data_IF_781787867558
#
_entry.id   IF_781787867558
#
_cell.length_a   1.000
_cell.length_b   1.000
_cell.length_c   1.000
_cell.angle_alpha   90.00
_cell.angle_beta   90.00
_cell.angle_gamma   90.00
#
_symmetry.space_group_name_H-M   'P 1'
#
loop_
_entity.id
_entity.type
_entity.pdbx_description
1 polymer ?
#
# COMPACT_ATOMS: atom_id res chain seq x y z
N UNK A 1 -36.95 -13.64 -63.08
CA UNK A 1 -35.69 -14.36 -62.01
C UNK A 1 -35.58 -15.69 -62.46
N UNK A 2 -34.13 -15.80 -63.22
CA UNK A 2 -34.37 -17.61 -63.78
C UNK A 2 -34.60 -18.18 -62.60
N UNK A 3 -35.20 -19.75 -62.64
CA UNK A 3 -35.13 -20.39 -61.79
C UNK A 3 -33.96 -21.09 -61.99
N UNK A 4 -33.00 -21.95 -61.46
CA UNK A 4 -31.98 -22.21 -62.02
C UNK A 4 -32.49 -23.68 -60.64
N UNK A 5 -32.60 -24.81 -60.98
CA UNK A 5 -33.14 -26.03 -60.52
C UNK A 5 -31.78 -26.59 -60.12
N UNK A 6 -30.79 -26.45 -60.85
CA UNK A 6 -29.51 -27.21 -60.07
C UNK A 6 -28.58 -26.44 -59.08
N UNK A 7 -28.51 -25.23 -59.43
CA UNK A 7 -28.20 -24.28 -57.83
C UNK A 7 -29.13 -23.07 -57.30
N UNK A 8 -29.47 -23.89 -55.57
CA UNK A 8 -30.78 -23.08 -54.96
C UNK A 8 -29.87 -21.55 -54.64
N UNK A 9 -29.68 -20.77 -55.51
CA UNK A 9 -28.61 -19.61 -55.22
C UNK A 9 -29.69 -18.71 -53.87
N UNK A 10 -30.77 -18.61 -53.57
CA UNK A 10 -31.58 -17.93 -52.92
C UNK A 10 -31.37 -19.20 -50.98
N UNK A 11 -30.95 -20.30 -51.38
CA UNK A 11 -30.93 -21.38 -50.20
C UNK A 11 -29.18 -20.83 -49.75
N UNK A 12 -28.51 -20.95 -50.37
CA UNK A 12 -27.17 -20.38 -50.24
C UNK A 12 -27.02 -19.54 -49.60
N UNK A 13 -27.98 -18.15 -50.42
CA UNK A 13 -27.62 -16.50 -49.38
C UNK A 13 -28.60 -16.76 -48.30
N UNK A 14 -29.61 -17.47 -47.84
CA UNK A 14 -30.16 -18.06 -46.64
C UNK A 14 -29.13 -18.49 -45.34
N UNK A 15 -28.62 -19.65 -45.92
CA UNK A 15 -27.63 -20.42 -45.31
C UNK A 15 -26.17 -19.28 -44.86
N UNK A 16 -25.82 -18.45 -45.65
CA UNK A 16 -24.93 -17.26 -45.24
C UNK A 16 -25.66 -16.65 -44.19
N UNK A 17 -26.50 -15.73 -44.51
CA UNK A 17 -27.44 -14.70 -43.65
C UNK A 17 -27.53 -15.33 -42.10
N UNK A 18 -28.03 -17.52 -42.00
CA UNK A 18 -28.39 -17.38 -41.00
C UNK A 18 -26.87 -18.06 -40.25
N UNK A 19 -25.96 -18.37 -40.68
CA UNK A 19 -24.62 -18.02 -39.81
C UNK A 19 -24.32 -16.79 -39.33
N UNK A 20 -24.21 -15.74 -40.06
CA UNK A 20 -23.94 -14.57 -39.80
C UNK A 20 -24.62 -14.28 -38.42
N UNK A 21 -26.25 -14.54 -38.54
CA UNK A 21 -26.96 -14.24 -37.15
C UNK A 21 -26.86 -15.48 -36.16
N UNK A 22 -26.18 -16.70 -36.46
CA UNK A 22 -25.56 -17.50 -34.92
C UNK A 22 -24.01 -16.60 -34.46
N UNK A 23 -23.02 -16.25 -35.34
CA UNK A 23 -21.85 -16.00 -34.68
C UNK A 23 -22.00 -14.67 -34.61
N UNK A 24 -23.00 -13.99 -34.53
CA UNK A 24 -23.86 -12.41 -33.99
C UNK A 24 -23.95 -12.99 -32.57
N UNK A 25 -25.16 -13.98 -32.41
CA UNK A 25 -25.75 -14.20 -31.61
C UNK A 25 -24.67 -14.65 -30.64
N UNK A 26 -24.09 -15.43 -30.96
CA UNK A 26 -22.80 -16.31 -29.87
C UNK A 26 -22.07 -15.74 -29.63
N UNK A 27 -21.99 -14.03 -30.30
CA UNK A 27 -21.11 -13.39 -29.57
C UNK A 27 -21.97 -12.41 -28.39
N UNK A 28 -22.87 -12.25 -28.76
CA UNK A 28 -24.21 -11.36 -27.89
C UNK A 28 -23.87 -12.37 -26.56
N UNK A 29 -24.80 -13.54 -26.43
CA UNK A 29 -24.79 -14.59 -25.53
C UNK A 29 -23.53 -14.49 -24.45
N UNK A 30 -21.98 -14.54 -25.22
CA UNK A 30 -20.43 -14.57 -24.53
C UNK A 30 -20.70 -13.04 -23.67
N UNK A 31 -21.23 -11.78 -24.06
CA UNK A 31 -20.68 -10.59 -23.86
C UNK A 31 -21.80 -10.82 -22.60
N UNK A 32 -23.17 -11.08 -22.71
CA UNK A 32 -23.82 -11.12 -21.83
C UNK A 32 -23.51 -11.94 -20.37
N UNK A 33 -23.49 -13.33 -20.98
CA UNK A 33 -22.74 -14.16 -19.60
C UNK A 33 -21.20 -13.87 -18.92
N UNK A 34 -20.51 -12.87 -19.91
CA UNK A 34 -19.33 -12.17 -18.78
C UNK A 34 -19.41 -10.70 -18.48
N UNK A 35 -20.80 -10.22 -19.33
CA UNK A 35 -21.09 -8.98 -18.50
C UNK A 35 -19.58 -7.65 -19.37
N UNK A 36 -18.95 -8.27 -19.99
CA UNK A 36 -17.95 -7.96 -21.23
C UNK A 36 -18.07 -7.40 -22.48
N UNK A 37 -18.10 -6.31 -22.93
CA UNK A 37 -17.77 -5.73 -24.60
C UNK A 37 -16.93 -6.72 -24.98
N UNK A 38 -15.39 -6.77 -24.61
CA UNK A 38 -14.36 -6.87 -24.78
C UNK A 38 -14.54 -7.76 -24.19
N UNK A 39 -14.13 -9.32 -24.94
CA UNK A 39 -13.90 -10.20 -24.05
C UNK A 39 -12.59 -10.64 -24.18
N UNK A 40 -12.15 -11.25 -25.72
CA UNK A 40 -11.10 -11.22 -26.48
C UNK A 40 -10.49 -10.03 -26.92
N UNK A 41 -8.69 -10.89 -27.40
CA UNK A 41 -8.19 -9.53 -28.65
C UNK A 41 -8.54 -9.45 -29.77
N UNK A 42 -9.36 -10.61 -30.31
CA UNK A 42 -10.77 -10.36 -31.25
C UNK A 42 -11.32 -9.15 -31.63
N UNK A 43 -11.89 -8.91 -30.40
CA UNK A 43 -13.32 -8.50 -30.32
C UNK A 43 -12.61 -6.59 -30.36
N UNK A 44 -11.76 -6.38 -29.61
CA UNK A 44 -10.91 -5.31 -29.80
C UNK A 44 -9.46 -5.85 -29.31
N UNK A 45 -8.21 -5.11 -29.97
CA UNK A 45 -7.30 -5.49 -29.22
C UNK A 45 -6.62 -4.25 -28.55
N UNK A 46 -6.91 -3.20 -29.36
CA UNK A 46 -6.26 -1.89 -28.52
C UNK A 46 -7.35 -1.48 -26.90
N UNK A 47 -8.44 -1.55 -27.39
CA UNK A 47 -9.53 -1.48 -25.92
C UNK A 47 -9.00 -2.46 -24.91
N UNK A 48 -8.53 -4.05 -25.32
CA UNK A 48 -7.93 -4.68 -24.31
C UNK A 48 -7.10 -4.32 -23.53
N UNK A 49 -5.85 -3.84 -24.83
CA UNK A 49 -4.37 -3.43 -24.27
C UNK A 49 -4.79 -2.18 -23.04
N UNK A 50 -5.62 -1.14 -23.40
CA UNK A 50 -5.89 -0.13 -22.81
C UNK A 50 -6.26 -0.71 -21.38
N UNK A 51 -7.39 -1.48 -21.28
CA UNK A 51 -7.93 -2.18 -20.03
C UNK A 51 -7.40 -2.82 -19.10
N UNK A 52 -6.09 -3.73 -19.81
CA UNK A 52 -4.90 -4.64 -19.24
C UNK A 52 -4.09 -3.48 -18.60
N UNK A 53 -3.89 -2.59 -19.16
CA UNK A 53 -3.10 -1.38 -18.40
C UNK A 53 -3.39 -0.71 -17.45
N UNK A 54 -4.71 -0.52 -17.25
CA UNK A 54 -5.67 -0.16 -16.48
C UNK A 54 -6.04 -0.19 -14.99
N UNK A 55 -6.08 -1.79 -15.68
CA UNK A 55 -6.16 -2.91 -14.46
C UNK A 55 -4.90 -3.21 -13.43
N UNK A 56 -3.23 -3.17 -14.04
CA UNK A 56 -2.83 -3.46 -13.32
C UNK A 56 -2.31 -1.99 -12.86
N UNK A 57 -2.83 -0.86 -13.11
CA UNK A 57 -2.31 0.29 -12.42
C UNK A 57 -3.39 0.37 -11.22
N UNK A 58 -4.64 -0.19 -11.27
CA UNK A 58 -5.42 -0.58 -10.11
C UNK A 58 -5.38 -1.42 -8.99
N UNK A 59 -4.58 -2.46 -9.86
CA UNK A 59 -3.90 -3.38 -8.90
C UNK A 59 -2.55 -2.99 -7.71
N UNK A 60 -1.71 -1.94 -8.57
CA UNK A 60 -1.32 -1.53 -8.17
C UNK A 60 -1.14 -0.57 -7.33
N UNK A 61 -2.38 0.43 -7.48
CA UNK A 61 -2.51 0.99 -6.74
C UNK A 61 -3.50 0.38 -4.89
N UNK A 62 -4.13 -0.67 -5.22
CA UNK A 62 -4.53 -1.21 -4.26
C UNK A 62 -3.48 -2.01 -3.23
N UNK A 63 -2.45 -2.47 -3.95
CA UNK A 63 -1.19 -2.82 -3.10
C UNK A 63 -0.83 -1.61 -2.46
N UNK A 64 -0.42 -0.76 -3.11
CA UNK A 64 0.10 0.45 -2.12
C UNK A 64 -1.01 1.17 -1.47
N UNK A 65 -1.96 0.57 -1.46
CA UNK A 65 -2.81 2.04 -0.53
C UNK A 65 -2.63 0.45 1.01
N UNK A 66 -2.26 -0.91 0.79
CA UNK A 66 -2.14 -1.52 1.86
C UNK A 66 -1.01 -1.40 2.46
N UNK A 67 0.11 -1.03 1.62
CA UNK A 67 1.48 -1.00 2.22
C UNK A 67 1.54 0.53 2.95
N UNK A 68 0.83 1.65 2.51
CA UNK A 68 0.33 2.65 3.26
C UNK A 68 -0.17 2.51 4.46
N UNK A 69 -1.19 1.49 4.23
CA UNK A 69 -1.51 1.32 5.73
C UNK A 69 -0.77 0.40 7.08
N UNK A 70 0.01 -0.41 6.28
CA UNK A 70 1.02 -1.11 6.99
C UNK A 70 2.56 0.21 7.45
N UNK A 71 2.69 0.83 6.74
CA UNK A 71 3.84 2.18 7.31
C UNK A 71 2.65 3.00 8.11
N UNK A 72 1.54 3.65 8.33
CA UNK A 72 0.69 3.93 9.34
C UNK A 72 1.48 2.95 10.70
N UNK A 73 0.72 1.83 10.40
CA UNK A 73 0.81 0.85 11.54
C UNK A 73 2.50 0.65 12.19
N UNK A 74 3.17 0.43 11.38
CA UNK A 74 4.35 0.98 11.77
C UNK A 74 5.03 2.39 12.31
N UNK A 75 4.73 3.58 11.66
CA UNK A 75 4.85 4.46 12.59
C UNK A 75 4.07 4.77 13.90
N UNK A 76 2.87 4.45 13.87
CA UNK A 76 1.98 4.37 15.14
C UNK A 76 2.76 3.71 16.46
N UNK A 77 3.49 1.90 15.82
CA UNK A 77 4.25 1.18 16.91
C UNK A 77 5.40 1.86 17.45
N UNK A 78 6.46 2.65 16.52
CA UNK A 78 7.69 3.49 16.67
C UNK A 78 6.77 4.96 17.95
N UNK A 79 5.55 5.43 17.88
CA UNK A 79 4.90 6.55 18.63
C UNK A 79 5.13 5.68 19.83
N UNK A 80 4.34 4.93 20.17
CA UNK A 80 3.77 4.50 21.54
C UNK A 80 4.74 4.15 22.15
N UNK A 81 5.86 3.25 21.42
CA UNK A 81 7.27 2.89 22.02
C UNK A 81 8.03 4.50 22.44
N UNK A 82 8.49 5.57 21.96
CA UNK A 82 8.42 6.31 21.88
C UNK A 82 7.48 7.44 23.05
N UNK A 83 6.62 7.17 22.82
CA UNK A 83 5.76 8.15 24.42
C UNK A 83 6.16 7.18 25.55
N UNK A 84 6.53 5.76 25.91
CA UNK A 84 6.94 5.63 27.05
C UNK A 84 7.84 5.61 27.51
N UNK A 85 9.48 5.78 26.50
CA UNK A 85 10.22 6.84 26.46
C UNK A 85 10.45 7.92 27.04
N UNK A 86 9.98 9.01 26.51
CA UNK A 86 9.37 9.93 26.92
C UNK A 86 8.70 10.12 28.42
N UNK A 87 7.80 9.46 28.89
CA UNK A 87 7.52 9.72 30.15
C UNK A 87 8.52 8.81 31.26
N UNK A 88 9.61 7.76 30.80
CA UNK A 88 10.71 7.94 31.64
C UNK A 88 11.98 8.65 31.81
N UNK A 89 12.18 9.18 30.63
CA UNK A 89 13.41 10.84 31.24
C UNK A 89 12.10 11.54 31.51
N UNK A 90 11.06 11.93 31.75
CA UNK A 90 10.49 13.21 32.58
C UNK A 90 10.78 12.54 33.76
N UNK A 91 10.69 11.04 34.30
CA UNK A 91 10.76 11.00 35.64
C UNK A 91 12.16 11.16 36.17
N UNK A 92 13.17 10.66 35.30
CA UNK A 92 14.72 10.67 35.15
C UNK A 92 14.93 11.90 35.93
N UNK A 93 14.48 13.04 34.73
CA UNK A 93 14.38 14.43 35.35
C UNK A 93 13.92 14.90 36.55
N UNK A 94 13.12 14.33 36.77
CA UNK A 94 12.32 14.98 38.26
C UNK A 94 13.48 14.18 39.43
N UNK A 95 13.86 13.06 38.94
CA UNK A 95 15.11 12.63 39.74
C UNK A 95 16.12 13.40 40.33
N UNK A 96 16.54 13.59 38.88
CA UNK A 96 17.72 14.53 38.59
C UNK A 96 17.25 15.78 39.62
N UNK A 97 16.15 16.40 39.63
CA UNK A 97 15.76 18.02 40.23
C UNK A 97 15.56 17.72 42.01
N UNK A 98 15.25 16.59 42.11
CA UNK A 98 15.45 15.85 43.77
C UNK A 98 17.19 15.84 43.56
N UNK A 99 17.55 15.35 43.21
CA UNK A 99 19.20 14.62 43.75
C UNK A 99 20.29 16.07 43.75
N UNK A 100 19.70 17.16 43.17
CA UNK A 100 20.06 18.29 42.63
C UNK A 100 20.08 19.10 43.90
N UNK A 101 18.95 18.98 44.97
CA UNK A 101 18.87 19.45 46.22
C UNK A 101 19.72 19.19 47.34
N UNK A 102 20.47 20.68 47.81
CA UNK A 102 21.11 20.39 48.75
C UNK A 102 20.94 19.88 50.15
N UNK A 103 19.56 19.11 50.46
CA UNK A 103 19.07 18.48 51.47
C UNK A 103 19.62 17.18 51.50
N UNK A 104 19.91 16.44 50.71
CA UNK A 104 20.38 15.16 50.15
C UNK A 104 21.69 14.39 50.75
N UNK A 105 21.54 13.44 51.69
CA UNK A 105 22.36 13.02 51.78
C UNK A 105 23.30 12.28 50.45
N UNK A 106 24.48 12.06 50.80
CA UNK A 106 25.00 10.79 49.59
C UNK A 106 24.30 9.67 49.63
N UNK A 107 24.01 9.31 50.35
CA UNK A 107 23.75 7.72 50.84
C UNK A 107 21.93 8.26 49.73
N UNK A 108 21.27 9.29 49.65
CA UNK A 108 20.38 9.50 49.40
C UNK A 108 20.09 9.33 48.13
N UNK A 109 20.83 10.32 47.58
CA UNK A 109 21.66 10.48 46.11
C UNK A 109 21.99 9.67 45.83
N UNK A 110 22.81 8.16 45.99
CA UNK A 110 23.06 7.15 45.48
C UNK A 110 21.69 5.94 45.42
N UNK A 111 20.68 6.25 46.32
CA UNK A 111 19.62 5.65 45.93
C UNK A 111 18.53 5.86 44.78
N UNK A 112 18.65 7.65 44.73
CA UNK A 112 18.13 8.18 43.50
C UNK A 112 18.94 7.88 42.13
N UNK A 113 20.23 7.58 42.32
CA UNK A 113 21.20 7.51 41.23
C UNK A 113 20.72 5.84 40.59
N UNK A 114 20.17 4.73 41.71
CA UNK A 114 19.81 3.66 41.07
C UNK A 114 18.91 3.36 40.46
N UNK A 115 17.76 4.37 40.64
CA UNK A 115 16.02 4.53 40.18
C UNK A 115 16.97 5.05 39.01
N UNK A 116 17.15 6.34 38.50
CA UNK A 116 17.36 6.74 37.66
C UNK A 116 18.05 5.53 36.57
N UNK A 117 19.47 5.19 36.81
CA UNK A 117 20.18 3.80 36.15
C UNK A 117 19.25 2.51 35.47
N UNK A 118 18.42 2.37 36.38
CA UNK A 118 16.97 1.52 36.44
C UNK A 118 16.40 1.58 34.88
N UNK A 119 15.65 3.04 35.62
CA UNK A 119 14.73 3.75 34.21
C UNK A 119 15.98 3.73 33.10
N UNK A 120 16.96 4.24 33.01
CA UNK A 120 17.78 3.98 31.66
C UNK A 120 17.90 3.06 31.36
N UNK A 121 18.22 1.75 31.86
CA UNK A 121 18.13 0.62 31.47
C UNK A 121 16.69 0.08 30.73
N UNK A 122 16.09 0.48 31.35
CA UNK A 122 14.64 0.32 30.80
C UNK A 122 14.26 1.12 29.24
N UNK A 123 14.69 2.25 29.41
CA UNK A 123 14.29 2.97 27.66
C UNK A 123 15.16 1.89 27.02
N UNK A 124 16.72 1.41 27.47
CA UNK A 124 17.43 0.70 26.75
C UNK A 124 16.66 -0.61 26.20
N UNK A 125 16.04 -1.31 26.99
CA UNK A 125 15.14 -2.55 26.82
C UNK A 125 13.95 -2.23 25.66
N UNK A 126 13.36 -1.25 25.78
CA UNK A 126 11.96 -0.73 25.08
C UNK A 126 12.73 -0.55 24.08
N UNK A 127 13.91 0.10 23.52
CA UNK A 127 14.21 0.61 22.18
C UNK A 127 14.81 -0.73 21.39
N UNK A 128 15.65 -2.02 22.50
CA UNK A 128 15.66 -3.25 21.50
C UNK A 128 14.56 -4.07 21.79
N UNK A 129 13.31 -4.07 22.25
CA UNK A 129 13.05 -5.12 22.34
C UNK A 129 11.63 -4.58 21.35
N UNK A 130 11.46 -3.38 21.44
CA UNK A 130 10.30 -3.06 20.59
C UNK A 130 10.54 -3.27 19.15
N UNK A 131 9.25 -4.24 18.40
CA UNK A 131 9.77 -4.72 17.63
C UNK A 131 7.80 -4.64 16.34
N UNK A 132 8.43 -4.64 15.23
CA UNK A 132 7.30 -4.41 13.93
C UNK A 132 8.12 -5.90 13.04
N UNK A 133 6.73 -6.49 13.10
CA UNK A 133 6.62 -7.54 12.40
C UNK A 133 8.07 -8.47 12.16
N UNK A 134 8.22 -8.81 13.52
CA UNK A 134 9.57 -9.50 13.99
C UNK A 134 11.05 -8.96 14.24
N UNK A 135 10.86 -7.62 13.37
CA UNK A 135 12.09 -6.72 13.47
C UNK A 135 11.82 -5.49 14.52
N UNK A 136 13.08 -4.79 14.76
CA UNK A 136 13.46 -4.11 15.92
C UNK A 136 12.80 -2.62 15.22
N UNK A 137 12.60 -1.96 15.46
CA UNK A 137 12.12 -0.75 14.73
C UNK A 137 12.46 1.18 15.61
N UNK A 138 13.32 0.96 16.73
CA UNK A 138 13.99 1.87 17.40
C UNK A 138 15.53 1.87 17.87
N UNK A 139 15.72 0.82 17.70
CA UNK A 139 17.92 0.80 17.76
C UNK A 139 18.03 0.88 16.37
N UNK A 140 17.77 1.96 15.53
CA UNK A 140 18.92 2.12 14.33
C UNK A 140 18.80 0.96 13.21
N UNK A 141 19.43 1.37 12.47
CA UNK A 141 19.66 0.13 11.46
C UNK A 141 20.69 -0.75 12.39
N UNK A 142 20.75 -1.72 12.11
CA UNK A 142 21.47 -2.97 12.80
C UNK A 142 21.98 -4.06 11.62
N UNK A 143 22.92 -4.41 11.30
CA UNK A 143 23.90 -5.60 10.47
C UNK A 143 22.52 -7.12 10.83
N UNK A 144 22.75 -7.87 9.86
CA UNK A 144 22.09 -8.85 10.12
C UNK A 144 20.93 -9.26 9.95
N UNK A 145 20.20 -8.37 9.43
CA UNK A 145 18.24 -8.40 9.12
C UNK A 145 17.56 -7.92 10.54
N UNK A 146 18.13 -7.82 11.22
CA UNK A 146 17.50 -7.67 12.80
C UNK A 146 16.28 -6.81 12.89
N UNK A 147 16.98 -5.12 11.86
CA UNK A 147 16.02 -4.27 12.17
C UNK A 147 15.34 -3.86 10.91
N UNK A 148 14.11 -3.35 10.26
CA UNK A 148 13.61 -3.21 9.69
C UNK A 148 13.75 -1.87 8.52
N UNK A 149 15.16 -1.76 8.74
CA UNK A 149 15.69 -0.45 8.12
C UNK A 149 16.08 -0.59 6.77
N UNK A 150 15.86 -0.14 5.60
CA UNK A 150 17.18 -0.38 4.32
C UNK A 150 18.68 -0.36 4.94
N UNK A 151 19.17 -1.08 4.64
CA UNK A 151 20.65 -1.39 4.15
C UNK A 151 21.01 -0.32 3.80
N UNK A 152 20.67 0.79 2.92
CA UNK A 152 21.10 1.86 2.34
C UNK A 152 19.96 2.94 2.67
N UNK A 153 20.67 4.11 3.00
CA UNK A 153 19.83 5.41 3.23
C UNK A 153 19.38 5.90 1.94
N UNK A 154 18.30 6.87 1.88
CA UNK A 154 17.45 7.63 1.02
C UNK A 154 18.41 7.99 -0.25
N UNK A 155 19.49 8.40 0.42
CA UNK A 155 20.66 8.80 -0.90
C UNK A 155 21.86 7.92 -1.80
N UNK A 156 21.26 6.72 -0.92
CA UNK A 156 21.89 4.94 -2.03
C UNK A 156 23.38 4.93 -0.97
N UNK A 157 23.76 5.69 -0.01
CA UNK A 157 25.02 5.16 0.68
C UNK A 157 24.72 4.41 1.46
N UNK A 158 25.81 3.16 2.10
CA UNK A 158 25.71 1.82 2.80
C UNK A 158 25.14 2.76 4.24
N UNK A 159 24.26 2.23 5.12
CA UNK A 159 23.92 2.88 6.40
C UNK A 159 24.94 1.77 7.29
N UNK A 160 25.18 2.79 8.40
CA UNK A 160 26.15 2.51 9.36
C UNK A 160 25.89 1.64 10.34
N UNK A 161 26.12 0.29 11.30
CA UNK A 161 25.38 -0.20 12.24
C UNK A 161 24.88 1.11 13.40
N UNK A 162 23.96 1.26 14.06
CA UNK A 162 23.60 2.18 14.87
C UNK A 162 23.54 3.46 14.26
N UNK A 163 23.38 3.06 13.36
CA UNK A 163 23.05 4.89 12.22
C UNK A 163 21.38 4.51 12.41
N UNK A 164 21.10 6.53 11.80
CA UNK A 164 19.55 6.85 11.22
C UNK A 164 18.82 5.17 10.71
N UNK A 165 17.70 4.85 10.93
CA UNK A 165 17.09 3.61 10.11
C UNK A 165 16.33 4.15 8.72
N UNK A 166 16.18 3.81 7.67
CA UNK A 166 15.37 4.74 6.99
C UNK A 166 14.44 3.54 6.24
N UNK A 167 12.96 3.74 6.42
CA UNK A 167 11.70 2.80 5.84
C UNK A 167 11.59 3.85 4.29
N UNK A 168 11.75 2.32 3.35
CA UNK A 168 10.93 2.93 1.96
C UNK A 168 9.61 2.42 2.11
N UNK A 169 8.75 3.00 1.83
CA UNK A 169 6.91 2.39 1.67
C UNK A 169 7.18 2.65 0.25
N UNK A 170 6.89 1.68 -0.26
CA UNK A 170 6.04 1.86 -2.15
C UNK A 170 4.63 1.84 -2.16
N UNK A 171 4.30 3.16 -2.45
CA UNK A 171 2.70 3.81 -2.01
C UNK A 171 2.25 3.61 -2.77
N UNK A 172 2.86 3.83 -4.27
CA UNK A 172 2.08 3.47 -5.74
C UNK A 172 2.50 2.70 -6.34
N UNK A 173 1.84 2.43 -7.68
CA UNK A 173 1.72 1.80 -8.60
C UNK A 173 2.86 1.46 -9.41
N UNK A 174 3.84 2.63 -9.59
CA UNK A 174 5.06 2.62 -10.48
C UNK A 174 6.26 2.94 -9.59
N UNK A 175 7.15 2.22 -10.28
CA UNK A 175 8.50 2.46 -9.73
C UNK A 175 8.94 3.91 -9.52
N UNK A 176 9.25 4.41 -8.12
CA UNK A 176 9.41 5.45 -7.30
C UNK A 176 8.19 6.44 -6.93
N UNK A 177 7.39 5.55 -6.86
CA UNK A 177 6.27 5.93 -5.89
C UNK A 177 6.50 5.33 -4.66
N UNK A 178 7.20 6.43 -3.84
CA UNK A 178 7.84 5.55 -2.62
C UNK A 178 7.54 7.07 -1.28
N UNK A 179 7.30 6.82 -0.20
CA UNK A 179 7.59 7.71 0.93
C UNK A 179 8.82 7.14 1.73
N UNK A 180 9.42 7.76 2.11
CA UNK A 180 10.64 8.09 2.83
C UNK A 180 10.72 8.50 4.07
N UNK A 181 10.89 7.87 5.48
CA UNK A 181 10.93 8.45 6.66
C UNK A 181 12.24 8.11 7.41
N UNK A 182 12.64 8.65 7.97
CA UNK A 182 13.86 8.40 9.01
C UNK A 182 13.60 8.34 10.57
N UNK A 183 14.38 6.72 10.96
CA UNK A 183 13.94 6.98 12.56
C UNK A 183 15.16 6.95 12.76
N UNK A 184 15.38 7.52 14.11
CA UNK A 184 16.66 7.92 15.05
C UNK A 184 16.52 6.71 15.49
N UNK A 185 18.01 5.86 16.18
CA UNK A 185 18.29 5.09 16.99
C UNK A 185 18.26 5.91 18.70
N UNK A 186 17.06 5.41 18.90
CA UNK A 186 16.85 5.75 20.67
C UNK A 186 17.13 4.90 21.47
N UNK A 187 18.47 4.05 21.65
CA UNK A 187 19.06 3.57 22.49
C UNK A 187 19.70 4.53 23.40
N UNK A 188 19.76 4.77 24.76
CA UNK A 188 19.69 5.95 26.00
C UNK A 188 21.10 5.96 25.59
N UNK A 189 22.06 5.17 25.45
CA UNK A 189 23.64 6.20 25.35
C UNK A 189 23.59 6.87 23.71
N UNK A 190 23.01 5.95 22.74
CA UNK A 190 23.09 6.75 21.63
C UNK A 190 22.17 8.13 21.39
N UNK A 191 20.91 8.68 21.97
CA UNK A 191 19.90 9.38 22.26
C UNK A 191 21.36 10.14 22.92
N UNK A 192 21.62 9.85 24.71
CA UNK A 192 22.50 10.95 25.31
C UNK A 192 23.82 11.28 24.54
N UNK A 193 24.83 11.15 23.99
CA UNK A 193 25.51 10.84 23.00
C UNK A 193 25.10 12.46 22.10
N UNK A 194 23.68 12.13 21.03
CA UNK A 194 23.70 13.00 20.75
C UNK A 194 23.24 14.46 21.33
N UNK A 195 22.61 14.07 22.45
CA UNK A 195 21.94 15.40 23.27
C UNK A 195 23.42 16.02 23.51
N UNK A 196 24.56 15.64 23.22
CA UNK A 196 25.70 16.12 24.03
C UNK A 196 26.15 15.60 25.18
N UNK A 197 25.97 14.59 25.61
CA UNK A 197 26.14 13.89 27.28
C UNK A 197 27.84 14.04 27.25
N UNK A 198 28.26 14.96 28.73
CA UNK A 198 29.27 14.99 29.04
C UNK A 198 30.07 14.30 30.20
N UNK A 199 31.15 13.82 30.34
CA UNK A 199 31.39 13.21 31.66
C UNK A 199 30.50 13.16 32.87
N UNK A 200 30.00 14.61 33.03
CA UNK A 200 29.39 14.95 34.32
C UNK A 200 28.17 14.51 34.26
N UNK A 201 27.86 14.37 33.38
CA UNK A 201 26.29 14.03 33.16
C UNK A 201 26.00 12.66 33.14
N UNK A 202 26.10 11.89 32.06
CA UNK A 202 26.29 10.49 31.67
C UNK A 202 27.41 9.90 31.42
N UNK A 203 28.32 8.65 31.48
CA UNK A 203 29.22 7.70 31.45
C UNK A 203 28.77 6.33 31.28
N UNK A 204 28.55 5.54 29.77
CA UNK A 204 28.22 4.31 29.33
C UNK A 204 28.89 3.03 30.44
N UNK A 205 29.70 3.59 31.40
CA UNK A 205 30.27 2.63 32.40
C UNK A 205 29.95 3.18 33.81
N UNK A 206 28.96 4.14 33.94
CA UNK A 206 29.00 4.46 35.49
C UNK A 206 27.64 5.28 35.54
N UNK A 207 27.04 5.15 34.22
CA UNK A 207 25.66 5.15 34.46
C UNK A 207 25.19 6.94 34.16
N UNK A 208 24.20 7.35 34.94
CA UNK A 208 23.73 8.97 35.52
C UNK A 208 24.69 9.66 36.44
N UNK A 209 25.03 10.64 36.37
CA UNK A 209 25.98 11.24 37.50
C UNK A 209 25.32 12.28 38.51
N UNK A 210 24.08 11.17 39.01
CA UNK A 210 23.23 12.23 39.88
C UNK A 210 23.66 11.41 41.44
N UNK A 211 24.83 11.21 41.73
CA UNK A 211 25.65 10.74 43.15
C UNK A 211 26.23 12.25 43.15
N UNK A 212 26.38 13.43 42.50
CA UNK A 212 26.51 14.73 43.32
C UNK A 212 25.58 15.79 42.86
N UNK A 213 25.34 16.85 43.48
CA UNK A 213 24.48 17.96 43.20
C UNK A 213 25.27 18.92 41.72
N UNK A 214 26.08 18.65 41.43
CA UNK A 214 26.93 19.21 40.01
C UNK A 214 26.46 18.22 38.73
N UNK A 215 26.75 17.20 39.27
CA UNK A 215 26.34 15.91 37.96
C UNK A 215 24.44 16.08 37.91
N UNK A 216 24.10 16.22 38.81
CA UNK A 216 22.03 15.82 38.59
C UNK A 216 21.80 17.29 38.11
N UNK A 217 22.24 18.35 38.10
CA UNK A 217 22.21 19.74 37.23
C UNK A 217 22.40 19.82 35.75
N UNK A 218 23.54 18.73 35.34
CA UNK A 218 24.19 18.79 34.24
C UNK A 218 23.23 17.46 33.83
N UNK A 219 22.82 16.39 34.23
CA UNK A 219 21.85 15.45 34.02
C UNK A 219 20.15 16.26 33.91
N UNK A 220 19.92 16.96 34.66
CA UNK A 220 18.65 17.75 33.83
C UNK A 220 18.74 18.56 32.41
N UNK A 221 19.76 19.22 32.15
CA UNK A 221 19.98 19.76 31.00
C UNK A 221 20.03 19.06 29.87
N UNK A 222 21.03 17.38 30.29
CA UNK A 222 20.50 15.85 29.64
C UNK A 222 19.33 15.80 28.77
N UNK A 223 18.82 16.05 29.83
CA UNK A 223 17.04 15.16 29.25
C UNK A 223 16.24 15.96 29.05
N UNK A 224 16.08 17.45 29.22
CA UNK A 224 15.83 18.61 28.12
C UNK A 224 15.83 18.55 27.17
N UNK A 225 17.24 18.12 26.47
CA UNK A 225 17.69 17.85 25.32
C UNK A 225 17.31 15.93 24.54
N UNK A 226 17.36 15.55 25.23
CA UNK A 226 17.10 13.95 25.26
C UNK A 226 15.55 14.06 25.18
N UNK A 227 14.86 14.32 25.53
CA UNK A 227 12.81 15.00 25.73
C UNK A 227 12.87 15.80 24.17
N UNK A 228 13.35 16.80 23.86
CA UNK A 228 13.44 17.73 22.84
C UNK A 228 13.60 16.67 21.40
N UNK A 229 14.33 15.96 21.95
CA UNK A 229 14.71 14.95 20.56
C UNK A 229 13.77 14.03 20.42
N UNK A 230 13.16 13.22 21.55
CA UNK A 230 12.26 12.73 21.31
C UNK A 230 10.68 13.09 20.65
N UNK A 231 10.47 14.23 21.06
CA UNK A 231 9.32 15.26 20.27
C UNK A 231 9.48 15.47 19.38
N UNK A 232 10.85 16.07 18.97
CA UNK A 232 11.13 16.27 17.91
C UNK A 232 10.66 14.91 16.76
N UNK A 233 11.03 13.62 17.02
CA UNK A 233 10.77 12.64 16.16
C UNK A 233 9.42 12.27 15.96
N UNK A 234 8.80 13.07 17.14
CA UNK A 234 7.18 12.22 17.38
C UNK A 234 6.80 13.00 16.19
N UNK A 235 6.93 14.20 16.47
CA UNK A 235 6.09 15.73 15.57
C UNK A 235 6.77 14.97 14.08
N UNK A 236 7.69 14.37 13.69
CA UNK A 236 8.12 14.35 12.22
C UNK A 236 7.47 12.80 11.51
N UNK A 237 6.84 12.27 13.08
CA UNK A 237 5.85 10.37 12.55
C UNK A 237 4.96 11.22 12.78
N UNK A 238 3.94 12.32 13.24
CA UNK A 238 3.04 12.52 13.01
C UNK A 238 2.66 13.52 11.73
N UNK A 239 3.32 13.93 10.86
CA UNK A 239 3.78 14.72 9.60
C UNK A 239 3.94 13.26 8.87
N UNK A 240 4.53 11.89 8.97
CA UNK A 240 4.15 10.97 7.93
C UNK A 240 2.79 10.20 8.25
N UNK A 241 2.39 10.44 9.20
CA UNK A 241 1.08 9.88 8.92
C UNK A 241 0.13 10.62 8.09
N UNK A 242 -0.08 11.92 8.33
CA UNK A 242 -0.89 12.31 7.80
C UNK A 242 -0.72 12.87 6.22
N UNK A 243 0.58 12.67 6.05
CA UNK A 243 1.00 12.68 4.47
C UNK A 243 0.53 11.11 4.08
N UNK A 244 0.74 10.07 4.84
CA UNK A 244 -0.02 8.14 4.55
C UNK A 244 -1.43 8.35 4.05
N UNK A 245 -1.67 8.91 5.05
CA UNK A 245 -3.38 9.19 5.24
C UNK A 245 -3.47 9.70 3.93
N UNK A 246 -3.14 10.99 3.81
CA UNK A 246 -3.53 11.88 2.20
C UNK A 246 -3.42 10.97 0.89
N UNK A 247 -1.87 10.18 0.80
CA UNK A 247 -1.87 9.16 -0.09
C UNK A 247 -3.04 8.21 -0.37
N UNK A 248 -3.43 7.85 0.80
CA UNK A 248 -4.96 6.85 0.25
C UNK A 248 -5.75 7.35 -0.10
N UNK A 249 -5.45 8.44 0.28
CA UNK A 249 -7.16 9.51 -0.08
C UNK A 249 -7.40 9.56 -1.69
N UNK A 250 -6.06 10.02 -2.05
CA UNK A 250 -5.70 10.62 -3.38
C UNK A 250 -5.57 9.00 -4.56
N UNK A 251 -4.87 7.93 -3.75
CA UNK A 251 -4.89 6.67 -4.71
C UNK A 251 -6.06 6.33 -4.47
N UNK A 252 -6.99 6.02 -3.52
CA UNK A 252 -8.04 5.18 -4.05
C UNK A 252 -9.24 6.59 -5.04
N UNK A 253 -9.25 7.85 -4.55
CA UNK A 253 -9.99 8.13 -5.81
C UNK A 253 -9.44 8.32 -6.97
N UNK A 254 -7.81 8.31 -7.53
CA UNK A 254 -7.26 7.52 -8.59
C UNK A 254 -8.08 6.02 -9.06
N UNK A 255 -7.70 5.54 -8.15
CA UNK A 255 -8.09 4.21 -8.47
C UNK A 255 -9.77 3.81 -9.11
N UNK A 256 -10.26 4.74 -7.98
CA UNK A 256 -11.83 4.89 -8.75
C UNK A 256 -12.11 5.52 -9.92
N UNK A 257 -11.64 6.48 -10.32
CA UNK A 257 -11.06 7.19 -11.79
C UNK A 257 -10.77 6.04 -12.82
N UNK A 258 -9.39 5.46 -12.55
CA UNK A 258 -9.68 4.15 -13.85
C UNK A 258 -10.17 2.90 -13.58
N UNK A 259 -11.21 2.62 -12.43
CA UNK A 259 -12.19 1.74 -12.63
C UNK A 259 -13.35 1.80 -13.63
N UNK A 260 -13.82 3.54 -13.47
CA UNK A 260 -14.45 3.69 -13.96
C UNK A 260 -14.18 4.16 -15.97
N UNK A 261 -13.09 4.26 -16.07
CA UNK A 261 -12.53 4.54 -17.26
C UNK A 261 -12.27 2.85 -17.47
N UNK A 262 -11.95 2.29 -16.96
CA UNK A 262 -11.73 0.34 -17.63
C UNK A 262 -13.28 0.08 -17.86
N UNK A 263 -14.13 0.27 -16.91
CA UNK A 263 -15.52 0.12 -17.14
C UNK A 263 -16.39 0.43 -18.40
N UNK A 264 -16.37 1.73 -18.89
CA UNK A 264 -16.67 2.27 -20.03
C UNK A 264 -16.00 2.17 -21.54
N UNK A 265 -14.36 1.15 -21.08
CA UNK A 265 -13.93 0.18 -22.36
C UNK A 265 -14.23 -1.05 -22.55
N UNK A 266 -14.59 -2.36 -21.31
CA UNK A 266 -14.45 -2.90 -21.41
C UNK A 266 -15.64 -3.86 -20.94
N UNK A 267 -16.61 -3.04 -20.27
CA UNK A 267 -17.65 -3.46 -19.80
C UNK A 267 -19.13 -3.12 -20.73
N UNK A 268 -19.79 -4.45 -20.56
CA UNK A 268 -21.12 -4.45 -21.67
C UNK A 268 -22.45 -3.20 -21.10
N UNK A 269 -23.14 -2.71 -21.81
CA UNK A 269 -24.24 -2.25 -21.43
C UNK A 269 -25.29 -3.43 -21.91
N UNK A 270 -26.07 -3.93 -20.67
CA UNK A 270 -26.97 -5.15 -20.37
C UNK A 270 -27.87 -4.81 -21.20
N UNK A 271 -28.86 -3.63 -21.43
CA UNK A 271 -30.08 -3.11 -21.93
C UNK A 271 -29.91 -3.45 -23.46
N UNK A 272 -28.36 -2.84 -24.28
CA UNK A 272 -28.36 -2.78 -25.06
C UNK A 272 -28.30 -4.25 -26.14
N UNK A 273 -27.17 -5.37 -25.22
CA UNK A 273 -27.01 -6.28 -25.77
C UNK A 273 -28.32 -7.39 -25.09
N UNK A 274 -29.23 -6.97 -25.10
CA UNK A 274 -30.39 -7.71 -24.36
C UNK A 274 -31.25 -7.15 -25.61
N UNK A 275 -31.35 -6.18 -26.01
CA UNK A 275 -32.31 -5.55 -27.13
C UNK A 275 -31.94 -6.45 -28.25
N UNK A 276 -30.50 -6.38 -28.63
CA UNK A 276 -29.32 -7.41 -29.58
C UNK A 276 -29.94 -8.41 -29.46
N UNK A 277 -29.73 -9.09 -28.33
CA UNK A 277 -30.41 -10.73 -27.96
C UNK A 277 -31.51 -10.94 -28.45
N UNK A 278 -32.71 -10.49 -28.24
CA UNK A 278 -34.20 -10.01 -28.82
C UNK A 278 -33.93 -10.02 -30.15
N UNK A 279 -33.36 -8.96 -30.68
CA UNK A 279 -33.41 -8.76 -32.65
C UNK A 279 -33.10 -9.79 -33.34
N UNK A 280 -31.86 -10.30 -32.98
CA UNK A 280 -30.96 -11.62 -33.44
C UNK A 280 -31.69 -12.91 -33.67
N UNK A 281 -32.16 -13.15 -32.66
CA UNK A 281 -33.54 -14.29 -31.99
C UNK A 281 -34.80 -14.56 -32.87
N UNK A 282 -35.15 -12.99 -32.96
CA UNK A 282 -36.49 -12.63 -33.95
C UNK A 282 -35.81 -13.04 -35.45
N UNK A 283 -34.58 -12.69 -35.76
CA UNK A 283 -33.96 -12.20 -36.96
C UNK A 283 -33.07 -14.17 -37.28
N UNK A 284 -33.00 -14.53 -36.64
CA UNK A 284 -32.52 -16.36 -36.97
C UNK A 284 -33.91 -16.66 -37.40
N UNK A 285 -35.00 -16.65 -36.75
CA UNK A 285 -36.53 -17.31 -37.01
C UNK A 285 -36.74 -16.82 -38.11
N UNK A 286 -36.66 -15.91 -38.67
CA UNK A 286 -37.13 -15.61 -39.66
C UNK A 286 -36.36 -16.30 -41.04
N UNK A 287 -35.22 -15.94 -40.65
CA UNK A 287 -34.26 -16.48 -41.65
C UNK A 287 -34.12 -18.15 -41.79
N UNK A 288 -34.40 -18.86 -40.76
CA UNK A 288 -35.10 -20.50 -40.74
C UNK A 288 -36.46 -20.67 -41.39
N UNK A 289 -37.61 -19.61 -41.46
CA UNK A 289 -38.71 -19.59 -42.34
C UNK A 289 -38.04 -19.10 -43.90
N UNK A 290 -37.45 -18.22 -44.29
CA UNK A 290 -36.93 -17.69 -45.36
C UNK A 290 -36.20 -18.78 -45.96
N UNK A 291 -35.33 -19.31 -45.46
CA UNK A 291 -34.37 -20.44 -45.93
C UNK A 291 -35.26 -22.05 -46.18
N UNK A 292 -36.15 -22.17 -45.00
CA UNK A 292 -37.44 -23.42 -45.73
C UNK A 292 -38.11 -22.93 -47.24
N UNK A 293 -38.68 -21.60 -47.04
CA UNK A 293 -39.50 -21.20 -48.35
C UNK A 293 -38.48 -21.05 -49.66
N UNK A 294 -37.13 -20.91 -49.28
CA UNK A 294 -36.33 -20.60 -50.40
C UNK A 294 -36.05 -22.69 -51.07
N UNK A 295 -35.83 -23.30 -50.21
CA UNK A 295 -35.83 -24.54 -50.83
C UNK A 295 -37.45 -25.52 -51.42
N UNK A 296 -38.21 -25.05 -51.33
CA UNK A 296 -39.88 -25.44 -52.02
C UNK A 296 -39.40 -25.08 -53.48
N UNK A 297 -38.98 -23.54 -53.79
CA UNK A 297 -38.88 -23.08 -54.70
C UNK A 297 -38.12 -24.10 -55.98
N UNK A 298 -37.32 -24.99 -55.66
CA UNK A 298 -37.01 -25.54 -56.97
C UNK A 298 -37.80 -26.75 -57.40
N UNK A 299 -39.18 -27.03 -56.13
CA UNK A 299 -39.98 -28.08 -56.32
C UNK A 299 -41.30 -27.70 -57.48
N UNK A 300 -41.13 -26.07 -57.05
CA UNK A 300 -42.34 -25.74 -57.76
C UNK A 300 -42.15 -25.27 -59.18
N UNK A 301 -40.41 -25.57 -59.42
CA UNK A 301 -39.81 -25.44 -60.97
C UNK A 301 -39.80 -26.65 -61.55
N UNK A 302 -39.78 -28.02 -60.93
CA UNK A 302 -39.80 -28.95 -61.31
C UNK A 302 -41.41 -29.66 -61.41
N UNK A 303 -42.66 -29.01 -60.95
CA UNK A 303 -43.96 -29.19 -60.80
C UNK A 303 -44.73 -28.51 -62.03
N UNK A 304 -44.14 -27.68 -62.81
CA UNK A 304 -44.20 -26.90 -63.83
C UNK A 304 -43.71 -27.51 -65.36
N UNK A 305 -42.63 -28.58 -65.11
CA UNK A 305 -41.94 -29.01 -65.79
C UNK A 305 -42.70 -30.83 -66.45
N UNK A 306 -43.55 -31.48 -65.40
CA UNK A 306 -44.04 -32.30 -65.64
C UNK A 306 -45.46 -32.49 -65.08
#
# INVERSE_FOLDING_TARGET
MAVYVNTNVSSLHGRRSLNNVQNSLSTTYQRLSSGLRINSAKDDAAGLQIADRLTTQINGLNQGNRNTNDGIALAQTIESGMDEMSGMLQKIRTLAVQSANGTNTKEDRDAIKKEGDALAAEIKRIAEQTKFGGKTVLNGYQDNNKSIFAAKDAAGNAAKANSKGTVILQVGANKGDEINFIVDNFTFSTLASRAGATDDSYKAANGLMLGTASGAKEVIALMDKMIAQVDGQRSDLGAIQNRLESSIRNQSNVAANEADARSRIRDADFAEESANLSQQSIIQQAAASMLMQANTRPQLGLSLLG
#
